data_IF_146779243047
#
_entry.id   IF_146779243047
#
_cell.length_a   1.000
_cell.length_b   1.000
_cell.length_c   1.000
_cell.angle_alpha   90.00
_cell.angle_beta   90.00
_cell.angle_gamma   90.00
#
_symmetry.space_group_name_H-M   'P 1'
#
loop_
_entity.id
_entity.type
_entity.pdbx_description
1 polymer ?
#
# COMPACT_ATOMS: atom_id res chain seq x y z
N UNK A 1 -7.81 7.98 6.27
CA UNK A 1 -7.38 6.37 5.47
C UNK A 1 -7.32 5.64 4.27
N UNK A 2 -7.16 5.68 3.43
CA UNK A 2 -7.06 5.33 2.37
C UNK A 2 -8.18 4.46 1.49
N UNK A 3 -9.74 4.39 1.14
CA UNK A 3 -10.46 3.90 1.03
C UNK A 3 -10.80 4.39 -0.52
N UNK A 4 -10.39 3.78 -1.12
CA UNK A 4 -10.39 3.89 -2.38
C UNK A 4 -11.06 2.13 -2.84
N UNK A 5 -11.92 1.98 -3.62
CA UNK A 5 -13.05 1.17 -4.02
C UNK A 5 -11.93 0.43 -4.62
N UNK A 6 -11.24 -0.77 -4.69
CA UNK A 6 -11.00 -1.71 -5.49
C UNK A 6 -11.61 -2.70 -6.47
N UNK A 7 -10.87 -3.29 -7.29
CA UNK A 7 -11.93 -4.32 -7.77
C UNK A 7 -11.41 -4.56 -9.14
N UNK A 8 -11.86 -5.91 -9.78
CA UNK A 8 -11.63 -6.98 -11.01
C UNK A 8 -12.09 -6.07 -12.30
N UNK A 9 -11.30 -6.49 -13.51
CA UNK A 9 -11.62 -6.12 -14.75
C UNK A 9 -11.73 -4.51 -15.15
N UNK A 10 -12.85 -4.11 -15.25
CA UNK A 10 -12.81 -2.27 -15.37
C UNK A 10 -12.41 -1.75 -14.45
N UNK A 11 -12.62 -2.08 -13.11
CA UNK A 11 -12.37 -0.93 -11.85
C UNK A 11 -10.83 -0.14 -12.05
N UNK A 12 -11.17 1.13 -12.03
CA UNK A 12 -10.15 2.09 -11.91
C UNK A 12 -9.13 1.69 -10.88
N UNK A 13 -9.08 1.21 -9.75
CA UNK A 13 -8.28 0.47 -8.92
C UNK A 13 -7.80 -0.69 -8.48
N UNK A 14 -6.42 -1.24 -8.27
CA UNK A 14 -6.03 -2.75 -8.19
C UNK A 14 -5.30 -2.67 -6.59
N UNK A 15 -5.88 -3.57 -5.83
CA UNK A 15 -5.11 -4.19 -4.87
C UNK A 15 -4.90 -5.75 -4.81
N UNK A 16 -4.11 -6.57 -4.05
CA UNK A 16 -3.89 -7.76 -3.49
C UNK A 16 -3.89 -7.64 -2.14
N UNK A 17 -4.90 -8.72 -1.53
CA UNK A 17 -5.02 -8.76 -0.34
C UNK A 17 -3.49 -9.40 0.31
N UNK A 18 -3.03 -9.78 -0.74
CA UNK A 18 -1.73 -10.53 -0.48
C UNK A 18 -0.81 -10.30 -1.19
N UNK A 19 -0.66 -8.93 -0.63
CA UNK A 19 0.29 -7.79 -1.85
C UNK A 19 2.08 -7.91 -1.21
N UNK A 20 1.62 -8.59 0.33
CA UNK A 20 3.49 -9.63 0.26
C UNK A 20 3.78 -10.36 -0.62
N UNK A 21 2.94 -10.84 -1.41
CA UNK A 21 3.88 -12.26 -2.39
C UNK A 21 4.21 -10.90 -3.92
N UNK A 22 4.14 -9.86 -3.85
CA UNK A 22 4.49 -9.10 -4.93
C UNK A 22 5.86 -8.17 -4.51
N UNK A 23 7.10 -8.18 -4.97
CA UNK A 23 7.95 -7.72 -4.66
C UNK A 23 8.12 -6.66 -5.19
N UNK A 24 7.54 -6.20 -6.04
CA UNK A 24 7.63 -4.76 -6.40
C UNK A 24 6.76 -3.64 -5.44
N UNK A 25 5.62 -4.23 -4.67
CA UNK A 25 4.82 -4.00 -3.79
C UNK A 25 5.18 -3.67 -2.74
N UNK A 26 6.01 -4.90 -2.15
CA UNK A 26 7.01 -4.79 -0.82
C UNK A 26 7.99 -3.77 -0.87
N UNK A 27 8.48 -3.69 -2.05
CA UNK A 27 9.94 -2.66 -2.15
C UNK A 27 9.19 -1.19 -1.94
N UNK A 28 8.00 -1.41 -2.73
CA UNK A 28 7.46 0.40 -2.63
C UNK A 28 7.07 0.83 -0.99
N UNK A 29 5.84 -0.43 -0.69
CA UNK A 29 5.19 -0.50 1.35
C UNK A 29 6.10 -0.37 1.95
N UNK A 30 7.58 -0.94 1.91
CA UNK A 30 8.62 -0.56 3.00
C UNK A 30 9.31 1.08 2.29
N UNK A 31 9.51 1.42 1.28
CA UNK A 31 9.75 2.89 1.49
C UNK A 31 8.79 3.79 1.62
N UNK A 32 7.40 3.55 1.44
CA UNK A 32 6.47 4.52 1.71
C UNK A 32 6.76 4.61 3.83
N UNK A 33 6.83 2.92 4.50
CA UNK A 33 6.82 2.75 6.18
C UNK A 33 8.08 3.47 6.19
N UNK A 34 8.98 3.61 5.53
CA UNK A 34 10.31 4.33 6.09
C UNK A 34 10.64 5.80 5.73
N UNK A 35 9.99 6.40 5.21
CA UNK A 35 9.74 7.88 4.71
C UNK A 35 9.03 7.95 5.79
N UNK A 36 7.88 7.38 6.28
CA UNK A 36 6.82 7.79 7.38
C UNK A 36 7.65 7.89 8.67
N UNK A 37 8.41 6.67 8.86
CA UNK A 37 9.16 6.75 10.34
C UNK A 37 10.04 7.75 10.23
N UNK A 38 10.60 8.39 9.36
CA UNK A 38 11.42 9.14 9.57
C UNK A 38 10.41 10.71 9.53
N UNK A 39 9.78 10.89 8.46
CA UNK A 39 9.21 12.51 8.34
C UNK A 39 8.22 12.28 9.84
N UNK A 40 7.59 11.42 10.51
CA UNK A 40 7.21 11.50 11.55
C UNK A 40 7.47 12.60 12.91
N UNK A 41 8.94 12.32 12.11
CA UNK A 41 9.96 13.20 13.60
C UNK A 41 9.30 14.43 13.43
N UNK A 42 9.12 15.16 12.17
CA UNK A 42 8.86 16.44 12.00
C UNK A 42 7.54 16.55 12.18
N UNK A 43 6.95 17.34 13.92
CA UNK A 43 5.54 17.62 13.59
C UNK A 43 5.22 18.71 13.06
N UNK A 44 5.69 19.82 12.86
CA UNK A 44 5.48 20.67 11.67
C UNK A 44 4.93 20.50 10.43
N UNK A 45 5.86 20.10 9.53
CA UNK A 45 5.00 19.16 7.82
C UNK A 45 5.51 18.08 7.55
N UNK A 46 6.56 17.57 8.29
CA UNK A 46 6.57 15.84 7.79
C UNK A 46 5.42 14.99 7.36
N UNK A 47 4.04 15.40 8.02
CA UNK A 47 3.12 14.55 7.42
C UNK A 47 2.57 15.24 6.29
N UNK A 48 2.58 16.50 5.67
CA UNK A 48 2.10 17.08 4.25
C UNK A 48 3.50 16.83 3.36
N UNK A 49 4.84 16.71 3.97
CA UNK A 49 5.69 16.09 2.94
C UNK A 49 5.38 14.89 2.64
N UNK A 50 5.43 14.16 3.89
CA UNK A 50 5.38 12.42 3.11
C UNK A 50 4.48 11.81 2.36
N UNK A 51 3.08 12.73 2.75
CA UNK A 51 1.90 13.03 1.49
C UNK A 51 2.26 13.25 0.27
N UNK A 52 2.67 14.42 -0.16
CA UNK A 52 3.58 15.17 -1.38
C UNK A 52 4.24 14.53 -2.52
N UNK A 53 5.25 14.04 -1.64
CA UNK A 53 6.99 13.66 -1.77
C UNK A 53 6.83 12.26 -2.07
N UNK A 54 6.04 11.10 -1.17
CA UNK A 54 6.07 9.99 -1.20
C UNK A 54 4.77 9.36 -1.27
N UNK A 55 3.85 9.50 -0.54
CA UNK A 55 2.66 8.18 -0.77
C UNK A 55 2.12 8.62 -2.02
N UNK A 56 1.40 9.98 -2.52
CA UNK A 56 1.30 10.72 -3.96
C UNK A 56 1.76 10.16 -5.17
N UNK A 57 3.30 9.92 -4.62
CA UNK A 57 4.35 9.07 -6.11
C UNK A 57 3.85 7.66 -6.10
N UNK A 58 3.65 7.17 -4.91
CA UNK A 58 3.75 5.55 -4.78
C UNK A 58 2.43 4.94 -5.13
N UNK A 59 1.51 5.24 -4.22
CA UNK A 59 0.12 4.62 -4.40
C UNK A 59 -0.66 4.74 -5.42
N UNK A 60 -0.76 5.84 -6.42
CA UNK A 60 -0.89 5.73 -8.30
C UNK A 60 -0.70 4.24 -8.71
N UNK A 61 0.67 4.25 -8.68
CA UNK A 61 1.67 3.03 -9.26
C UNK A 61 1.06 1.42 -8.92
N UNK A 62 0.76 1.85 -6.95
CA UNK A 62 0.68 0.66 -6.38
C UNK A 62 -1.07 0.18 -7.09
N UNK A 63 -2.05 1.38 -7.44
CA UNK A 63 -3.21 1.26 -7.50
C UNK A 63 -3.74 1.09 -8.62
N UNK A 64 -2.65 1.01 -9.67
CA UNK A 64 -2.60 1.06 -11.26
C UNK A 64 -3.36 -0.41 -11.81
N UNK A 65 -4.25 0.18 -12.25
CA UNK A 65 -4.71 -1.23 -13.17
C UNK A 65 -3.62 -2.28 -14.08
N UNK A 66 -2.63 -1.41 -14.53
CA UNK A 66 -0.97 -1.93 -15.02
C UNK A 66 -0.27 -2.11 -13.94
N UNK A 67 -0.55 -2.04 -12.88
CA UNK A 67 1.13 -2.05 -11.81
C UNK A 67 0.79 -3.26 -11.60
N UNK A 68 1.63 -3.56 -9.83
CA UNK A 68 1.55 -4.67 -9.93
C UNK A 68 0.70 -5.63 -9.57
N UNK A 69 -0.59 -5.05 -9.26
CA UNK A 69 -1.92 -5.88 -8.35
C UNK A 69 -2.54 -5.92 -10.08
N UNK A 70 -2.21 -5.73 -11.30
CA UNK A 70 -3.03 -5.94 -12.13
C UNK A 70 -4.02 -7.25 -12.67
N UNK A 71 -3.51 -8.27 -11.80
CA UNK A 71 -3.71 -9.39 -12.08
C UNK A 71 -5.32 -9.96 -11.02
N UNK A 72 -5.22 -9.02 -9.95
CA UNK A 72 -5.80 -9.06 -8.46
C UNK A 72 -6.94 -8.99 -8.83
N UNK A 73 -8.04 -9.87 -8.43
CA UNK A 73 -9.68 -10.13 -8.26
C UNK A 73 -10.06 -9.48 -6.77
N UNK A 74 -9.09 -8.76 -5.60
CA UNK A 74 -9.78 -8.88 -4.96
C UNK A 74 -10.60 -7.22 -4.75
N UNK A 75 -11.69 -7.07 -3.94
CA UNK A 75 -12.65 -6.17 -4.02
C UNK A 75 -12.84 -5.38 -2.57
N UNK A 76 -12.97 -4.04 -2.35
CA UNK A 76 -13.64 -3.33 -1.47
C UNK A 76 -15.18 -2.77 -1.53
N UNK A 77 -15.75 -2.55 -0.91
CA UNK A 77 -16.95 -0.96 -0.97
C UNK A 77 -16.39 -0.05 -0.59
N UNK A 78 -17.23 1.40 -1.01
CA UNK A 78 -16.43 2.46 -0.62
C UNK A 78 -16.19 2.67 0.63
N UNK A 79 -15.59 3.42 1.61
CA UNK A 79 -15.49 3.49 2.85
C UNK A 79 -14.61 1.74 3.83
N UNK A 80 -14.78 0.93 2.73
CA UNK A 80 -13.79 -0.74 3.54
C UNK A 80 -12.44 -0.13 3.52
N UNK A 81 -11.59 -0.73 4.36
CA UNK A 81 -10.46 -1.03 4.38
C UNK A 81 -9.72 -2.06 3.00
N UNK A 82 -8.61 -1.40 2.54
CA UNK A 82 -8.02 -2.18 1.67
C UNK A 82 -8.33 -3.81 2.05
N UNK A 83 -8.43 -4.79 1.51
CA UNK A 83 -8.55 -6.13 1.95
C UNK A 83 -6.92 -6.35 2.17
N UNK A 84 -7.07 -7.73 3.07
CA UNK A 84 -5.80 -8.30 3.44
C UNK A 84 -5.74 -9.59 4.05
N UNK A 85 -4.90 -10.17 3.39
CA UNK A 85 -4.57 -11.89 3.89
C UNK A 85 -2.99 -11.86 4.84
N UNK A 86 -3.76 -12.29 5.77
CA UNK A 86 -1.96 -12.69 6.60
C UNK A 86 -1.05 -13.30 5.89
N UNK A 87 0.19 -13.11 5.96
CA UNK A 87 1.19 -13.86 5.45
C UNK A 87 1.50 -15.28 6.24
N UNK A 88 2.01 -15.56 5.64
CA UNK A 88 2.24 -17.41 6.57
C UNK A 88 2.95 -17.05 7.82
N UNK A 89 2.80 -17.97 8.60
CA UNK A 89 3.59 -17.81 9.31
C UNK A 89 5.30 -18.16 9.57
N UNK A 90 6.22 -17.21 10.12
CA UNK A 90 7.65 -17.34 9.93
C UNK A 90 8.09 -16.10 8.61
N UNK A 91 7.17 -15.81 7.90
CA UNK A 91 7.64 -15.20 6.55
C UNK A 91 7.98 -13.63 6.92
N UNK A 92 7.55 -13.10 8.01
CA UNK A 92 7.94 -12.12 8.64
C UNK A 92 8.13 -12.11 10.04
N UNK A 93 9.73 -11.99 10.32
CA UNK A 93 9.95 -12.28 11.86
C UNK A 93 9.32 -10.80 12.79
N UNK A 94 9.39 -11.30 13.90
CA UNK A 94 9.23 -9.63 14.57
C UNK A 94 10.61 -9.30 14.26
N UNK A 95 10.34 -8.04 14.10
CA UNK A 95 12.01 -7.09 14.03
C UNK A 95 11.74 -6.18 15.56
N UNK A 96 10.84 -6.19 16.40
CA UNK A 96 11.13 -5.15 17.18
C UNK A 96 11.47 -5.76 18.37
N UNK A 97 12.78 -6.16 18.39
CA UNK A 97 13.84 -5.91 19.25
C UNK A 97 13.56 -5.31 20.63
#
# INVERSE_FOLDING_TARGET
MYTRPVGPGNAHYRWAADWWRYPEAVARIEGLWRAWEHLRQDPATGSSTWWAEHADHHMPILLSPDGPFARSKDACEPGDPLPYTAPPAGWFPDMRG
#
